data_IF_182883479248
#
_entry.id   IF_182883479248
#
_cell.length_a   1.000
_cell.length_b   1.000
_cell.length_c   1.000
_cell.angle_alpha   90.00
_cell.angle_beta   90.00
_cell.angle_gamma   90.00
#
_symmetry.space_group_name_H-M   'P 1'
#
loop_
_entity.id
_entity.type
_entity.pdbx_description
1 polymer ?
#
# COMPACT_ATOMS: atom_id res chain seq x y z
N UNK A 1 -10.03 -6.07 -18.24
CA UNK A 1 -10.84 -5.59 -17.43
C UNK A 1 -11.54 -3.92 -17.77
N UNK A 2 -10.70 -3.06 -17.41
CA UNK A 2 -11.25 -1.80 -18.01
C UNK A 2 -11.79 -1.55 -19.46
N UNK A 3 -11.66 -1.67 -20.45
CA UNK A 3 -11.80 -1.88 -21.18
C UNK A 3 -13.39 -2.77 -21.37
N UNK A 4 -13.70 -3.65 -20.98
CA UNK A 4 -15.03 -4.55 -20.98
C UNK A 4 -16.56 -4.02 -20.31
N UNK A 5 -15.55 -3.01 -19.42
CA UNK A 5 -16.55 -2.42 -18.99
C UNK A 5 -16.72 -0.90 -18.68
N UNK A 6 -15.64 -0.13 -19.07
CA UNK A 6 -15.87 1.65 -19.28
C UNK A 6 -15.37 1.60 -20.78
N UNK A 7 -14.92 0.53 -21.66
CA UNK A 7 -14.65 1.29 -22.92
C UNK A 7 -13.84 1.86 -22.94
N UNK A 8 -13.20 2.61 -24.28
CA UNK A 8 -12.03 3.50 -24.59
C UNK A 8 -12.14 4.24 -23.56
N UNK A 9 -13.38 5.26 -23.39
CA UNK A 9 -12.73 6.26 -22.03
C UNK A 9 -12.13 6.00 -20.87
N UNK A 10 -12.86 4.69 -20.26
CA UNK A 10 -12.29 4.03 -19.23
C UNK A 10 -10.80 3.97 -19.43
N UNK A 11 -10.06 3.45 -19.96
CA UNK A 11 -8.94 3.24 -20.66
C UNK A 11 -8.11 4.35 -20.78
N UNK A 12 -8.51 5.38 -21.35
CA UNK A 12 -7.76 6.81 -21.27
C UNK A 12 -7.69 7.00 -19.99
N UNK A 13 -8.95 7.46 -19.11
CA UNK A 13 -8.76 7.82 -17.77
C UNK A 13 -7.73 6.59 -16.93
N UNK A 14 -7.31 5.84 -16.81
CA UNK A 14 -6.36 4.55 -16.32
C UNK A 14 -5.19 5.49 -16.96
N UNK A 15 -4.79 5.08 -18.11
CA UNK A 15 -3.74 5.53 -18.25
C UNK A 15 -3.12 7.10 -17.79
N UNK A 16 -4.14 8.26 -17.90
CA UNK A 16 -3.98 9.52 -17.37
C UNK A 16 -2.99 9.23 -15.91
N UNK A 17 -3.74 7.95 -15.09
CA UNK A 17 -2.91 8.21 -13.47
C UNK A 17 -1.88 7.57 -13.62
N UNK A 18 -1.29 6.64 -14.67
CA UNK A 18 0.08 6.23 -14.90
C UNK A 18 0.99 7.15 -14.99
N UNK A 19 0.78 9.06 -15.90
CA UNK A 19 1.00 9.57 -16.31
C UNK A 19 0.92 10.89 -15.34
N UNK A 20 0.21 10.54 -14.18
CA UNK A 20 0.02 11.38 -13.22
C UNK A 20 1.40 11.44 -12.26
N UNK A 21 1.84 12.05 -12.17
CA UNK A 21 3.68 12.10 -11.63
C UNK A 21 3.53 13.88 -11.10
N UNK A 22 2.94 15.11 -11.50
CA UNK A 22 3.05 16.14 -11.03
C UNK A 22 2.14 16.11 -9.64
N UNK A 23 2.61 15.90 -8.80
CA UNK A 23 2.01 15.73 -7.22
C UNK A 23 3.00 16.59 -6.13
N UNK A 24 2.96 16.85 -4.94
CA UNK A 24 3.52 17.66 -4.02
C UNK A 24 5.08 16.68 -3.49
N UNK A 25 5.88 17.76 -3.51
CA UNK A 25 6.96 16.93 -3.20
C UNK A 25 7.17 16.01 -2.04
N UNK A 26 6.68 16.42 -0.88
CA UNK A 26 6.50 15.72 0.13
C UNK A 26 5.72 14.42 0.13
N UNK A 27 4.92 13.87 -1.36
CA UNK A 27 4.52 12.84 -1.40
C UNK A 27 5.59 11.68 -1.80
N UNK A 28 6.82 12.36 -3.09
CA UNK A 28 8.06 11.59 -3.19
C UNK A 28 8.72 11.24 -1.88
N UNK A 29 8.80 12.34 -0.72
CA UNK A 29 9.60 12.14 0.26
C UNK A 29 8.73 10.92 1.34
N UNK A 30 7.80 11.48 1.53
CA UNK A 30 6.71 10.22 2.24
C UNK A 30 7.46 8.78 1.71
N UNK A 31 7.15 8.79 0.03
CA UNK A 31 7.16 7.15 -0.40
C UNK A 31 8.61 6.58 -0.59
N UNK A 32 9.63 7.75 -0.40
CA UNK A 32 10.87 7.18 -0.85
C UNK A 32 12.06 7.29 0.39
N UNK A 33 11.32 7.86 1.49
CA UNK A 33 12.47 8.10 2.29
C UNK A 33 11.10 7.78 3.86
N UNK A 34 9.95 8.55 4.02
CA UNK A 34 9.19 8.02 5.26
C UNK A 34 8.69 6.79 5.71
N UNK A 35 8.22 6.29 4.77
CA UNK A 35 7.37 5.16 4.95
C UNK A 35 8.85 4.21 4.84
N UNK A 36 9.82 3.42 4.46
CA UNK A 36 10.61 3.38 4.42
C UNK A 36 11.70 3.10 6.22
N UNK A 37 12.13 4.13 6.33
CA UNK A 37 12.06 4.79 7.48
C UNK A 37 11.37 4.38 8.78
N UNK A 38 9.62 5.00 8.15
CA UNK A 38 9.11 3.86 9.30
C UNK A 38 8.91 2.79 9.57
N UNK A 39 9.42 1.74 8.63
CA UNK A 39 8.89 0.12 8.48
C UNK A 39 10.64 -0.41 9.04
N UNK A 40 11.81 0.29 9.05
CA UNK A 40 13.28 -0.13 9.43
C UNK A 40 13.33 0.42 10.93
N UNK A 41 12.63 1.62 11.36
CA UNK A 41 13.25 2.37 12.84
C UNK A 41 13.19 1.57 13.80
N UNK A 42 12.20 0.64 14.38
CA UNK A 42 12.26 -0.53 15.16
C UNK A 42 13.17 -1.64 15.40
N UNK A 43 13.47 -1.89 14.37
CA UNK A 43 14.37 -2.90 13.83
C UNK A 43 15.56 -2.12 14.19
N UNK A 44 16.31 -0.95 13.61
CA UNK A 44 17.21 -0.07 14.21
C UNK A 44 17.32 0.19 15.52
N UNK A 45 15.97 0.51 16.11
CA UNK A 45 16.37 0.97 17.70
C UNK A 45 16.64 0.10 18.38
N UNK A 46 16.08 -1.51 18.02
CA UNK A 46 16.40 -2.57 19.11
C UNK A 46 17.64 -3.19 18.39
N UNK A 47 18.23 -2.64 17.25
CA UNK A 47 19.76 -3.41 17.00
C UNK A 47 20.26 -2.10 17.98
N UNK A 48 20.18 -1.06 18.11
CA UNK A 48 20.71 0.07 18.55
C UNK A 48 22.33 0.22 17.38
N UNK A 49 22.36 0.15 16.21
CA UNK A 49 22.89 0.24 15.24
C UNK A 49 22.83 0.83 13.88
N UNK A 50 22.97 2.03 13.64
CA UNK A 50 22.95 3.17 12.72
C UNK A 50 23.96 2.16 11.56
N UNK A 51 24.89 1.78 11.78
CA UNK A 51 25.59 0.53 11.06
C UNK A 51 24.85 -0.28 9.92
N UNK A 52 23.67 -0.85 10.33
CA UNK A 52 22.56 -1.99 9.61
C UNK A 52 22.09 -1.22 8.62
N UNK A 53 21.40 -0.02 9.06
CA UNK A 53 21.25 1.61 8.28
C UNK A 53 21.99 1.43 6.63
N UNK A 54 23.00 1.75 6.99
CA UNK A 54 24.01 2.37 6.14
C UNK A 54 24.70 1.34 5.53
N UNK A 55 24.72 0.19 5.83
CA UNK A 55 25.17 -1.04 5.34
C UNK A 55 24.09 -1.32 4.02
N UNK A 56 23.01 -1.38 4.51
CA UNK A 56 21.72 -1.42 3.44
C UNK A 56 21.24 -0.21 2.17
N UNK A 57 21.78 0.68 2.46
CA UNK A 57 21.71 1.76 1.65
C UNK A 57 22.66 1.75 -0.04
N UNK A 58 23.15 1.29 -0.18
CA UNK A 58 23.40 0.86 -1.31
C UNK A 58 22.84 0.03 -2.06
N UNK A 59 22.19 -1.37 -1.89
CA UNK A 59 21.28 -2.10 -1.95
C UNK A 59 19.71 -1.57 -2.35
N UNK A 60 19.65 -0.80 -1.60
CA UNK A 60 17.94 -0.07 -0.94
C UNK A 60 17.24 0.37 -2.83
N UNK A 61 18.42 1.25 -3.07
CA UNK A 61 17.95 1.64 -4.99
C UNK A 61 17.78 0.58 -6.10
N UNK A 62 18.47 -0.43 -5.42
CA UNK A 62 18.39 -1.50 -6.55
C UNK A 62 17.48 -2.45 -6.61
N UNK A 63 17.14 -2.87 -5.21
CA UNK A 63 16.14 -3.14 -4.68
C UNK A 63 14.93 -2.64 -4.88
N UNK A 64 14.81 -1.59 -5.04
CA UNK A 64 13.42 -0.70 -5.37
C UNK A 64 13.16 -0.71 -6.40
N UNK A 65 14.36 -0.47 -7.65
CA UNK A 65 13.56 -0.62 -8.60
C UNK A 65 13.34 -1.87 -9.55
N UNK A 66 13.87 -2.99 -9.42
CA UNK A 66 14.07 -4.72 -9.54
C UNK A 66 12.56 -4.60 -8.71
N UNK A 67 12.15 -4.34 -7.50
CA UNK A 67 10.86 -4.92 -7.18
C UNK A 67 9.99 -4.12 -7.73
N UNK A 68 10.06 -2.40 -8.36
CA UNK A 68 8.99 -2.00 -8.78
C UNK A 68 8.30 -2.58 -10.14
N UNK A 69 9.37 -3.22 -10.98
CA UNK A 69 9.21 -3.80 -12.60
C UNK A 69 8.82 -5.07 -12.29
N UNK A 70 9.64 -6.07 -11.22
CA UNK A 70 9.32 -7.29 -11.35
C UNK A 70 8.73 -7.91 -9.94
N UNK A 71 8.38 -7.08 -9.15
CA UNK A 71 8.33 -7.84 -7.61
C UNK A 71 6.72 -7.36 -7.52
N UNK A 72 5.78 -7.26 -8.43
CA UNK A 72 4.56 -6.94 -8.31
C UNK A 72 3.75 -5.76 -8.48
N UNK A 73 4.42 -4.66 -8.17
CA UNK A 73 3.80 -3.30 -8.33
C UNK A 73 3.35 -2.79 -9.18
N UNK A 74 4.30 -3.16 -10.52
CA UNK A 74 4.16 -2.10 -11.87
C UNK A 74 2.74 -2.89 -12.19
N UNK A 75 2.59 -4.35 -11.88
CA UNK A 75 1.80 -5.62 -12.64
C UNK A 75 0.20 -5.50 -11.53
N UNK A 76 0.86 -5.34 -10.49
CA UNK A 76 -0.69 -5.35 -9.12
C UNK A 76 -1.40 -4.38 -9.34
N UNK A 77 -0.78 -2.65 -9.23
CA UNK A 77 -1.83 -1.70 -8.55
C UNK A 77 -2.38 -1.32 -9.83
N UNK A 78 -2.67 -1.43 -11.16
CA UNK A 78 -3.36 -1.10 -11.75
C UNK A 78 -5.00 -1.76 -11.86
N UNK A 79 -4.22 -2.78 -11.17
CA UNK A 79 -5.94 -3.86 -10.71
C UNK A 79 -6.21 -3.59 -9.86
N UNK A 80 -5.89 -3.33 -8.47
CA UNK A 80 -5.95 -2.91 -7.42
C UNK A 80 -6.20 -1.68 -6.72
N UNK A 81 -5.54 -0.90 -7.15
CA UNK A 81 -5.84 0.74 -7.06
C UNK A 81 -6.18 1.40 -8.28
N UNK A 82 -5.96 0.96 -9.46
CA UNK A 82 -6.49 1.72 -10.58
C UNK A 82 -7.76 1.40 -10.91
N UNK A 83 -8.44 -0.09 -10.87
CA UNK A 83 -9.36 -0.49 -10.92
C UNK A 83 -10.54 -0.81 -10.22
N UNK A 84 -10.22 -1.38 -9.00
CA UNK A 84 -11.01 -2.06 -8.10
C UNK A 84 -11.18 -0.73 -6.74
N UNK A 85 -10.31 -0.60 -6.37
CA UNK A 85 -10.04 0.76 -5.15
C UNK A 85 -11.78 1.65 -5.95
N UNK A 86 -11.62 2.24 -6.50
CA UNK A 86 -12.23 3.39 -7.10
C UNK A 86 -13.60 3.19 -6.80
N UNK A 87 -14.15 1.79 -7.47
CA UNK A 87 -15.52 0.91 -7.40
C UNK A 87 -15.80 0.77 -5.90
N UNK A 88 -14.48 -0.10 -5.35
CA UNK A 88 -15.02 -0.06 -4.25
C UNK A 88 -15.46 1.11 -2.87
N UNK A 89 -14.59 1.90 -3.12
CA UNK A 89 -14.95 2.72 -1.98
C UNK A 89 -15.76 4.10 -2.97
N UNK A 90 -16.42 3.79 -4.28
CA UNK A 90 -18.12 4.58 -4.37
C UNK A 90 -18.76 3.66 -3.97
N UNK A 91 -18.87 2.52 -3.55
CA UNK A 91 -20.18 1.54 -3.27
C UNK A 91 -20.04 1.47 -1.56
N UNK A 92 -18.65 1.09 -1.10
CA UNK A 92 -18.95 1.22 0.18
C UNK A 92 -18.37 2.16 1.41
N UNK A 93 -18.11 3.28 0.34
CA UNK A 93 -16.94 4.39 1.41
C UNK A 93 -15.63 4.13 1.75
N UNK A 94 -15.02 5.02 1.54
CA UNK A 94 -13.62 4.84 1.72
C UNK A 94 -13.06 3.93 2.36
N UNK A 95 -13.44 3.86 3.67
CA UNK A 95 -12.67 3.18 4.63
C UNK A 95 -12.95 1.15 4.96
N UNK A 96 -14.26 0.92 3.98
CA UNK A 96 -15.16 0.02 4.03
C UNK A 96 -14.41 -0.95 2.73
N UNK A 97 -14.49 0.42 1.41
CA UNK A 97 -14.30 0.03 0.46
C UNK A 97 -12.26 -0.56 0.48
N UNK A 98 -11.35 0.14 1.20
CA UNK A 98 -10.15 -0.16 1.16
C UNK A 98 -9.92 -1.41 2.41
N UNK A 99 -11.07 -1.73 2.89
CA UNK A 99 -10.36 -2.43 3.94
C UNK A 99 -10.93 -3.86 3.34
N UNK A 100 -11.97 -3.73 2.62
CA UNK A 100 -12.31 -5.10 1.43
C UNK A 100 -11.32 -5.29 0.45
N UNK A 101 -10.54 -4.39 -0.31
CA UNK A 101 -9.77 -4.40 -1.35
C UNK A 101 -8.37 -5.05 -0.35
N UNK A 102 -8.51 -4.84 0.99
CA UNK A 102 -7.17 -5.45 1.43
C UNK A 102 -7.17 -6.69 2.22
N UNK A 103 -8.31 -7.05 2.03
CA UNK A 103 -8.17 -8.80 2.43
C UNK A 103 -8.32 -9.26 1.01
N UNK A 104 -9.31 -8.60 0.28
CA UNK A 104 -9.08 -9.77 -1.22
C UNK A 104 -7.92 -9.46 -1.61
N UNK A 105 -6.91 -8.95 -1.23
CA UNK A 105 -5.61 -8.62 -1.87
C UNK A 105 -4.67 -9.58 -0.92
N UNK A 106 -4.82 -9.68 -0.24
CA UNK A 106 -4.33 -10.32 0.93
C UNK A 106 -4.22 -12.12 0.86
N UNK A 107 -5.95 -12.48 0.59
CA UNK A 107 -6.07 -13.91 -0.17
C UNK A 107 -5.72 -14.04 -0.94
N UNK A 108 -5.64 -13.44 -2.23
CA UNK A 108 -4.64 -13.22 -3.81
C UNK A 108 -3.40 -13.70 -3.50
N UNK A 109 -2.47 -14.32 -2.13
CA UNK A 109 -1.08 -13.96 -2.13
C UNK A 109 -1.22 -15.89 -1.30
N UNK A 110 -2.48 -16.50 -1.36
CA UNK A 110 -2.50 -17.64 -0.86
C UNK A 110 -1.44 -18.31 -1.40
N UNK A 111 -1.28 -18.86 -2.95
CA UNK A 111 -0.07 -19.06 -3.48
C UNK A 111 1.14 -19.04 -2.99
N UNK A 112 1.41 -17.95 -2.85
CA UNK A 112 2.85 -18.00 -2.23
C UNK A 112 3.27 -18.90 -1.07
N UNK A 113 2.32 -18.83 -0.07
CA UNK A 113 2.34 -19.59 1.16
C UNK A 113 2.67 -21.23 1.16
N UNK A 114 2.72 -21.31 -0.25
CA UNK A 114 2.66 -23.28 -0.58
C UNK A 114 4.44 -23.30 -0.92
N UNK A 115 4.95 -21.83 -1.48
CA UNK A 115 6.18 -22.14 -2.08
C UNK A 115 7.32 -22.10 -1.01
N UNK A 116 8.47 -23.11 -1.29
CA UNK A 116 9.23 -23.57 -0.24
C UNK A 116 10.01 -22.34 0.00
N UNK A 117 10.37 -22.06 0.77
CA UNK A 117 11.35 -20.80 0.80
C UNK A 117 10.58 -19.11 1.64
N UNK A 118 8.99 -19.45 0.97
CA UNK A 118 8.28 -17.86 1.36
C UNK A 118 7.77 -18.04 2.74
N UNK A 119 7.66 -17.07 3.60
CA UNK A 119 7.15 -16.85 4.62
C UNK A 119 6.28 -18.08 5.36
N UNK A 120 7.20 -18.62 5.69
CA UNK A 120 6.67 -19.74 6.98
C UNK A 120 6.58 -21.20 5.71
N UNK A 121 6.62 -20.81 4.55
CA UNK A 121 6.05 -22.56 3.99
C UNK A 121 7.34 -23.68 4.49
N UNK A 122 6.72 -24.78 4.93
CA UNK A 122 6.97 -26.01 5.32
C UNK A 122 6.97 -25.80 7.20
N UNK A 123 6.10 -24.77 7.30
CA UNK A 123 6.13 -25.12 9.32
C UNK A 123 4.93 -25.68 9.85
N UNK A 124 4.30 -26.77 8.06
CA UNK A 124 2.70 -26.71 8.66
C UNK A 124 1.72 -26.18 8.70
N UNK A 125 0.51 -26.61 8.53
CA UNK A 125 -0.53 -26.24 8.54
C UNK A 125 -1.31 -24.78 9.27
N UNK A 126 -0.57 -25.10 11.04
CA UNK A 126 -0.12 -23.99 11.87
C UNK A 126 0.12 -22.61 11.43
N UNK A 127 1.50 -22.88 11.56
CA UNK A 127 2.17 -21.76 10.84
C UNK A 127 1.93 -21.06 9.62
N UNK A 128 1.51 -21.70 8.75
CA UNK A 128 1.07 -21.25 7.24
C UNK A 128 -0.51 -20.74 7.37
N UNK A 129 -1.05 -21.51 8.08
CA UNK A 129 -2.26 -20.38 8.61
C UNK A 129 -2.36 -19.06 9.57
N UNK A 130 -1.14 -19.38 10.92
CA UNK A 130 -0.82 -17.73 11.04
C UNK A 130 -0.26 -17.10 10.16
N UNK A 131 0.80 -17.50 9.91
CA UNK A 131 1.63 -16.61 8.72
C UNK A 131 0.57 -15.83 8.07
N UNK A 132 -0.24 -16.80 7.01
CA UNK A 132 -1.72 -15.99 6.03
C UNK A 132 -2.52 -14.94 6.50
N UNK A 133 -2.77 -15.41 7.94
CA UNK A 133 -3.68 -14.77 9.09
C UNK A 133 -3.21 -13.34 9.37
N UNK A 134 -1.46 -12.65 9.48
CA UNK A 134 -1.23 -11.90 10.03
C UNK A 134 -0.94 -11.25 8.87
N UNK A 135 -0.22 -11.82 7.52
CA UNK A 135 -0.56 -11.40 6.20
C UNK A 135 -1.64 -10.39 6.00
N UNK A 136 -2.83 -11.09 6.04
CA UNK A 136 -4.04 -10.58 5.61
C UNK A 136 -5.05 -9.04 6.43
N UNK A 137 -4.46 -9.50 7.59
CA UNK A 137 -4.56 -8.16 8.74
C UNK A 137 -3.59 -6.69 7.82
N UNK A 138 -2.09 -7.17 7.86
CA UNK A 138 -0.96 -6.28 7.51
C UNK A 138 -1.52 -5.85 5.92
N UNK A 139 -2.03 -6.38 5.31
CA UNK A 139 -2.54 -5.98 3.70
C UNK A 139 -3.76 -4.79 4.15
N UNK A 140 -4.28 -5.64 4.72
CA UNK A 140 -6.02 -4.94 5.05
C UNK A 140 -5.50 -2.90 5.92
N UNK A 141 -4.76 -3.25 6.64
CA UNK A 141 -4.40 -1.54 6.79
C UNK A 141 -3.60 -1.06 5.91
N UNK A 142 -2.48 -1.80 4.83
CA UNK A 142 -1.20 -0.89 4.14
C UNK A 142 -2.65 -0.44 2.81
N UNK A 143 -3.52 -1.25 2.62
CA UNK A 143 -4.64 -0.85 1.61
C UNK A 143 -5.65 0.68 1.86
N UNK A 144 -5.49 0.83 3.36
CA UNK A 144 -6.28 2.04 3.79
C UNK A 144 -4.88 2.78 3.55
N UNK A 145 -3.76 2.79 3.94
CA UNK A 145 -2.42 3.59 3.48
C UNK A 145 -2.25 3.90 2.13
N UNK A 146 -2.38 3.16 1.39
CA UNK A 146 -2.51 2.82 -0.11
C UNK A 146 -3.62 3.75 -0.73
N UNK A 147 -4.77 3.72 -0.23
CA UNK A 147 -5.96 4.51 -0.39
C UNK A 147 -6.12 5.97 0.00
N UNK A 148 -5.32 6.21 0.78
CA UNK A 148 -5.13 7.79 1.41
C UNK A 148 -4.17 8.36 0.74
N UNK A 149 -2.94 7.63 -0.03
CA UNK A 149 -2.25 8.17 -0.96
C UNK A 149 -2.76 8.59 -2.04
N UNK A 150 -3.14 7.50 -2.70
CA UNK A 150 -4.22 7.50 -3.92
C UNK A 150 -4.99 8.62 -3.92
N UNK A 151 -5.86 8.84 -2.55
CA UNK A 151 -6.93 9.43 -2.99
C UNK A 151 -6.53 11.15 -2.30
N UNK A 152 -4.96 11.31 -1.77
CA UNK A 152 -4.65 12.90 -1.38
C UNK A 152 -3.83 13.17 -2.79
N UNK A 153 -3.55 12.12 -3.79
CA UNK A 153 -2.61 12.28 -4.95
C UNK A 153 -3.83 12.58 -6.20
N UNK A 154 -4.94 12.65 -5.93
CA UNK A 154 -5.63 12.55 -7.25
C UNK A 154 -5.89 11.40 -8.20
N UNK A 155 -5.37 10.13 -7.23
CA UNK A 155 -5.66 8.73 -7.86
C UNK A 155 -3.82 8.30 -8.64
N UNK A 156 -3.22 9.03 -8.15
CA UNK A 156 -1.66 8.56 -8.90
C UNK A 156 -1.52 7.52 -8.85
N UNK A 157 -1.81 7.04 -10.07
CA UNK A 157 -1.20 5.37 -9.82
C UNK A 157 0.16 4.91 -10.00
N UNK A 158 0.70 5.78 -10.85
CA UNK A 158 2.44 6.02 -10.83
C UNK A 158 2.78 6.02 -9.26
N UNK A 159 2.45 7.52 -8.01
CA UNK A 159 2.99 7.51 -6.72
C UNK A 159 2.89 6.19 -5.96
N UNK A 160 1.27 5.50 -6.19
CA UNK A 160 0.98 4.37 -5.78
C UNK A 160 1.79 3.07 -5.70
N UNK A 161 2.59 3.07 -7.42
CA UNK A 161 3.10 2.08 -7.64
C UNK A 161 4.66 2.21 -6.59
N UNK A 162 5.24 3.26 -6.35
CA UNK A 162 6.31 3.83 -5.81
C UNK A 162 5.92 3.33 -4.17
N UNK A 163 4.83 3.54 -4.03
CA UNK A 163 4.65 3.40 -2.54
C UNK A 163 4.66 1.72 -2.17
N UNK A 164 4.23 1.10 -2.99
CA UNK A 164 4.19 -0.61 -3.11
C UNK A 164 5.37 -1.00 -2.83
N UNK A 165 6.20 -0.49 -4.23
CA UNK A 165 8.07 -0.90 -4.48
C UNK A 165 8.39 -0.34 -3.03
N UNK A 166 8.43 0.93 -2.23
CA UNK A 166 8.94 1.49 -1.23
C UNK A 166 8.65 0.76 -0.06
N UNK A 167 7.57 -0.44 0.04
CA UNK A 167 7.09 -0.82 1.15
C UNK A 167 8.46 -2.34 1.36
N UNK A 168 8.30 -3.01 -0.32
CA UNK A 168 8.78 -4.24 -0.34
C UNK A 168 10.48 -4.58 -0.38
N UNK A 169 10.62 -3.01 -0.74
CA UNK A 169 12.60 -2.73 -0.75
C UNK A 169 12.79 -2.50 0.59
N UNK A 170 12.02 -2.11 1.75
CA UNK A 170 12.06 -1.71 2.87
C UNK A 170 13.11 -2.77 3.71
N UNK A 171 12.79 -3.92 3.92
CA UNK A 171 13.70 -4.41 4.39
C UNK A 171 15.18 -4.89 3.85
N UNK A 172 15.37 -4.07 2.67
CA UNK A 172 16.93 -4.25 2.49
C UNK A 172 17.72 -3.03 2.59
N UNK A 173 17.04 -2.35 3.61
CA UNK A 173 18.07 -1.34 4.22
C UNK A 173 18.37 -1.91 6.01
N UNK A 174 17.81 -2.74 6.49
CA UNK A 174 18.26 -3.38 7.72
C UNK A 174 18.07 -5.08 7.03
N UNK A 175 18.69 -5.90 6.05
CA UNK A 175 18.83 -6.80 6.02
C UNK A 175 19.28 -8.05 6.95
N UNK A 176 20.33 -7.54 8.15
CA UNK A 176 20.12 -8.21 9.02
C UNK A 176 19.43 -8.30 10.31
N UNK A 177 18.51 -7.81 10.02
CA UNK A 177 17.47 -7.86 10.94
C UNK A 177 15.83 -8.03 10.61
N UNK A 178 15.72 -7.48 9.32
CA UNK A 178 14.53 -8.37 8.82
C UNK A 178 13.62 -9.11 8.98
N UNK A 179 13.81 -10.50 10.05
CA UNK A 179 13.36 -11.65 10.02
C UNK A 179 13.46 -11.99 11.26
N UNK A 180 13.57 -11.39 12.45
CA UNK A 180 13.34 -11.50 13.73
C UNK A 180 11.73 -11.44 14.37
N UNK A 181 10.96 -12.36 15.10
CA UNK A 181 9.72 -12.43 15.21
C UNK A 181 9.33 -10.89 16.26
N UNK A 182 10.16 -10.53 16.53
CA UNK A 182 10.42 -9.18 17.53
C UNK A 182 9.57 -8.19 16.53
N UNK A 183 11.36 -8.54 15.39
CA UNK A 183 11.37 -7.50 14.46
C UNK A 183 9.64 -7.09 13.72
N UNK A 184 9.26 -8.28 13.29
CA UNK A 184 7.93 -8.54 12.39
C UNK A 184 7.28 -7.73 13.25
N UNK A 185 6.96 -8.31 14.49
CA UNK A 185 5.62 -7.82 15.09
C UNK A 185 5.71 -6.19 15.62
N UNK A 186 6.72 -5.44 15.77
CA UNK A 186 7.12 -4.87 16.18
C UNK A 186 6.64 -3.46 14.56
N UNK A 187 7.32 -4.31 13.36
CA UNK A 187 6.70 -3.43 12.30
C UNK A 187 5.25 -3.16 12.23
N UNK A 188 4.19 -4.39 12.68
CA UNK A 188 3.36 -4.60 12.18
C UNK A 188 2.37 -3.62 13.05
N UNK A 189 2.56 -3.35 14.70
CA UNK A 189 2.29 -2.65 15.54
C UNK A 189 2.40 -0.75 14.62
N UNK A 190 3.40 -0.39 14.89
CA UNK A 190 4.14 0.60 14.22
C UNK A 190 3.00 1.33 12.62
N UNK A 191 2.71 -0.25 11.72
CA UNK A 191 2.20 0.09 10.39
C UNK A 191 0.33 0.34 10.73
N UNK A 192 0.26 -0.47 12.20
CA UNK A 192 -1.02 0.18 12.62
C UNK A 192 -1.20 1.18 12.88
N UNK A 193 -0.33 1.21 14.56
CA UNK A 193 -0.30 3.30 14.79
C UNK A 193 -0.31 3.97 13.26
N UNK A 194 0.46 3.88 12.76
CA UNK A 194 0.37 5.05 11.51
C UNK A 194 -0.87 4.68 10.78
N UNK A 195 -1.20 4.01 10.63
CA UNK A 195 -2.95 3.21 10.03
C UNK A 195 -4.12 4.10 10.51
N UNK A 196 -4.54 3.52 11.88
CA UNK A 196 -5.05 4.35 12.72
C UNK A 196 -4.80 5.87 12.67
N UNK A 197 -3.68 6.64 12.90
CA UNK A 197 -3.34 8.02 12.89
C UNK A 197 -4.16 8.34 11.64
N UNK A 198 -4.07 7.44 10.74
CA UNK A 198 -4.39 7.99 9.23
C UNK A 198 -6.07 8.38 9.79
N UNK A 199 -6.69 7.24 10.11
CA UNK A 199 -7.92 7.29 10.00
C UNK A 199 -8.80 8.03 10.59
N UNK A 200 -7.76 8.32 11.76
CA UNK A 200 -8.35 8.89 13.25
C UNK A 200 -8.42 10.84 12.06
N UNK A 201 -7.25 11.03 11.43
CA UNK A 201 -7.02 11.91 11.18
C UNK A 201 -7.57 12.84 9.91
N UNK A 202 -8.28 11.55 8.88
CA UNK A 202 -9.39 11.56 8.01
C UNK A 202 -10.35 11.18 8.16
N UNK A 203 -11.08 11.41 9.71
CA UNK A 203 -12.03 10.81 10.18
C UNK A 203 -12.99 9.53 9.27
N UNK A 204 -11.81 8.84 8.92
CA UNK A 204 -12.50 7.53 7.63
C UNK A 204 -12.52 7.77 6.59
N UNK A 205 -12.43 9.10 6.49
CA UNK A 205 -12.75 9.63 5.26
C UNK A 205 -11.49 9.34 3.85
N UNK A 206 -10.70 9.33 4.35
CA UNK A 206 -9.13 8.83 3.85
C UNK A 206 -9.25 9.69 3.02
N UNK A 207 -9.03 11.34 2.83
CA UNK A 207 -9.22 12.41 1.70
C UNK A 207 -9.85 12.04 0.57
N UNK A 208 -10.78 10.95 0.24
CA UNK A 208 -11.68 10.51 -0.88
C UNK A 208 -12.17 11.55 -1.20
N UNK A 209 -13.09 12.66 -0.46
CA UNK A 209 -13.53 13.85 -1.25
C UNK A 209 -12.56 14.95 -2.21
N UNK A 210 -11.64 14.80 -1.89
CA UNK A 210 -10.32 15.13 -3.00
C UNK A 210 -9.94 14.19 -3.96
N UNK A 211 -10.00 13.24 -4.23
CA UNK A 211 -10.03 12.27 -5.29
C UNK A 211 -11.19 12.51 -6.01
N UNK A 212 -12.86 12.59 -5.77
CA UNK A 212 -14.04 12.65 -6.24
C UNK A 212 -14.13 14.28 -6.85
N UNK A 213 -13.64 15.16 -6.58
CA UNK A 213 -12.84 16.35 -7.10
C UNK A 213 -12.02 16.59 -8.31
N UNK A 214 -11.30 15.70 -8.17
CA UNK A 214 -10.19 15.39 -8.80
C UNK A 214 -10.46 14.48 -9.88
N UNK A 215 -11.09 13.86 -9.84
CA UNK A 215 -11.52 12.80 -11.36
C UNK A 215 -12.93 12.82 -11.79
N UNK A 216 -13.71 13.62 -11.15
CA UNK A 216 -15.16 13.78 -11.23
C UNK A 216 -15.80 15.12 -11.36
N UNK A 217 -14.94 15.74 -12.20
CA UNK A 217 -15.84 17.26 -11.72
C UNK A 217 -17.34 17.84 -11.91
N UNK A 218 -17.95 16.69 -13.30
CA UNK A 218 -18.98 17.15 -12.99
C UNK A 218 -20.25 16.66 -11.86
N UNK A 219 -19.86 15.69 -10.91
CA UNK A 219 -20.61 15.82 -9.60
C UNK A 219 -20.23 17.21 -8.62
N UNK A 220 -21.56 17.94 -8.58
CA UNK A 220 -21.75 19.10 -7.81
C UNK A 220 -21.40 18.82 -6.19
N UNK A 221 -20.73 20.30 -5.75
CA UNK A 221 -20.30 20.38 -4.29
C UNK A 221 -22.09 19.80 -3.89
N UNK A 222 -21.90 18.64 -3.24
CA UNK A 222 -23.27 18.11 -2.91
C UNK A 222 -22.71 17.46 -1.14
N UNK A 223 -23.63 18.08 -0.27
CA UNK A 223 -23.62 18.09 1.39
C UNK A 223 -23.98 16.51 1.06
N UNK A 224 -24.87 16.13 0.24
CA UNK A 224 -25.23 14.51 -0.17
C UNK A 224 -24.27 13.56 0.97
N UNK A 225 -23.12 13.53 0.82
CA UNK A 225 -22.22 13.03 1.29
C UNK A 225 -22.21 12.93 3.05
N UNK A 226 -22.89 13.83 3.39
CA UNK A 226 -22.88 14.00 5.27
C UNK A 226 -24.50 12.91 5.56
N UNK A 227 -25.12 12.95 4.25
CA UNK A 227 -26.27 11.77 4.78
C UNK A 227 -26.26 9.99 4.33
N UNK A 228 -24.99 9.95 4.37
CA UNK A 228 -24.80 8.86 4.27
C UNK A 228 -23.98 7.97 5.04
N UNK A 229 -24.04 8.14 6.35
CA UNK A 229 -23.24 8.15 7.45
C UNK A 229 -24.18 7.82 8.57
#
# INVERSE_FOLDING_TARGET
MTAAIDGRAGIGKLLRRYIRWRVGAFWYLLVFVGIPLLLVLVPMLMAGSISALLSGLPLYPITYIGVFFLGGPFLEEPGWRGFALPRLQQRLGPLRGSLLLGVLWGFWHLPLFFIPGYNGAGSGFVGISTAMLTFIVATSALSIVFAWVSNRTGGSLFLVMLLHASINSSGSLAPAFANTLVNQIMTYIILFVFTLIIIIATRGRLSYDRYLRETEPSLPDSPALDRLI
#
